data_IF_653065880004
#
_entry.id   IF_653065880004
#
_cell.length_a   1.000
_cell.length_b   1.000
_cell.length_c   1.000
_cell.angle_alpha   90.00
_cell.angle_beta   90.00
_cell.angle_gamma   90.00
#
_symmetry.space_group_name_H-M   'P 1'
#
loop_
_entity.id
_entity.type
_entity.pdbx_description
1 polymer ?
#
# COMPACT_ATOMS: atom_id res chain seq x y z
N UNK A 1 14.60 -17.51 -36.01
CA UNK A 1 15.48 -16.90 -34.54
C UNK A 1 14.63 -16.04 -34.32
N UNK A 2 14.05 -16.27 -33.48
CA UNK A 2 13.10 -15.85 -32.37
C UNK A 2 13.18 -15.35 -31.15
N UNK A 3 13.88 -14.80 -30.27
CA UNK A 3 14.36 -14.99 -29.00
C UNK A 3 12.47 -14.86 -28.41
N UNK A 4 11.76 -15.76 -27.91
CA UNK A 4 10.73 -15.61 -26.88
C UNK A 4 11.39 -15.17 -25.38
N UNK A 5 10.97 -13.64 -25.34
CA UNK A 5 11.64 -13.38 -23.92
C UNK A 5 9.89 -13.35 -23.24
N UNK A 6 9.95 -14.70 -22.59
CA UNK A 6 9.22 -14.70 -21.63
C UNK A 6 9.48 -14.03 -19.99
N UNK A 7 8.96 -12.59 -20.24
CA UNK A 7 9.32 -11.49 -19.48
C UNK A 7 8.51 -12.17 -17.98
N UNK A 8 7.70 -13.34 -18.33
CA UNK A 8 6.54 -13.56 -17.38
C UNK A 8 7.04 -14.62 -15.76
N UNK A 9 8.79 -15.20 -16.42
CA UNK A 9 9.29 -15.98 -14.98
C UNK A 9 10.29 -15.14 -14.69
N UNK A 10 10.92 -14.33 -14.81
CA UNK A 10 11.40 -13.66 -14.45
C UNK A 10 11.19 -12.37 -13.21
N UNK A 11 9.77 -12.30 -12.95
CA UNK A 11 9.39 -11.25 -11.92
C UNK A 11 8.62 -12.18 -10.85
N UNK A 12 8.47 -13.83 -10.64
CA UNK A 12 8.24 -14.93 -9.54
C UNK A 12 9.75 -15.23 -8.40
N UNK A 13 10.60 -14.63 -8.68
CA UNK A 13 11.83 -15.08 -7.99
C UNK A 13 12.63 -14.30 -7.46
N UNK A 14 12.61 -13.26 -6.97
CA UNK A 14 12.96 -12.39 -6.62
C UNK A 14 12.22 -11.56 -5.22
N UNK A 15 11.20 -12.37 -4.97
CA UNK A 15 10.18 -12.36 -3.39
C UNK A 15 10.51 -13.06 -2.46
N UNK A 16 11.08 -13.20 -2.29
CA UNK A 16 11.73 -14.42 -1.61
C UNK A 16 12.86 -14.08 -0.34
N UNK A 17 12.65 -13.15 0.38
CA UNK A 17 13.44 -13.17 1.55
C UNK A 17 13.33 -12.01 2.43
N UNK A 18 12.02 -12.27 3.39
CA UNK A 18 11.97 -11.32 4.44
C UNK A 18 10.29 -10.01 4.25
N UNK A 19 9.79 -10.34 3.97
CA UNK A 19 8.44 -9.95 3.78
C UNK A 19 7.74 -10.50 5.00
N UNK A 20 7.76 -9.48 6.24
CA UNK A 20 7.16 -9.71 7.72
C UNK A 20 5.71 -9.02 7.03
N UNK A 21 4.90 -9.92 7.06
CA UNK A 21 3.66 -9.60 6.90
C UNK A 21 3.37 -8.69 7.59
N UNK A 22 2.66 -7.44 7.56
CA UNK A 22 1.99 -6.59 8.37
C UNK A 22 0.94 -7.38 9.64
N UNK A 23 0.13 -8.24 9.01
CA UNK A 23 -1.00 -9.02 9.90
C UNK A 23 -0.07 -9.59 10.59
N UNK A 24 1.32 -9.89 10.83
CA UNK A 24 1.90 -10.94 12.08
C UNK A 24 2.90 -9.63 12.99
N UNK A 25 2.74 -8.56 12.27
CA UNK A 25 3.32 -6.86 13.48
C UNK A 25 2.13 -6.57 14.80
N UNK A 26 2.82 -7.72 16.11
CA UNK A 26 2.29 -7.64 17.12
C UNK A 26 2.81 -6.39 17.95
N UNK A 27 2.25 -5.75 18.52
CA UNK A 27 2.36 -4.82 19.51
C UNK A 27 2.65 -5.28 21.01
N UNK A 28 3.77 -5.62 21.77
CA UNK A 28 3.32 -5.48 22.94
C UNK A 28 3.69 -3.85 24.46
N UNK A 29 2.51 -3.63 24.70
CA UNK A 29 2.59 -2.83 26.00
C UNK A 29 2.42 -2.80 27.23
N UNK A 30 3.28 -3.08 28.18
CA UNK A 30 3.02 -2.50 29.57
C UNK A 30 2.52 -0.79 29.84
N UNK A 31 1.47 -0.47 30.92
CA UNK A 31 0.69 0.83 30.67
C UNK A 31 1.77 1.45 31.67
N UNK A 32 2.24 2.77 31.33
CA UNK A 32 2.71 3.99 31.71
C UNK A 32 2.49 5.29 31.14
N UNK A 33 1.89 6.27 31.82
CA UNK A 33 2.03 7.91 32.16
C UNK A 33 1.48 8.93 31.26
N UNK A 34 1.39 9.68 32.04
CA UNK A 34 -0.08 10.53 31.56
C UNK A 34 0.53 12.14 30.08
N UNK A 35 2.02 12.11 29.87
CA UNK A 35 2.52 12.49 28.23
C UNK A 35 2.30 11.67 27.35
N UNK A 36 2.67 10.62 27.22
CA UNK A 36 3.00 9.26 25.87
C UNK A 36 1.25 8.91 25.36
N UNK A 37 1.02 9.02 24.14
CA UNK A 37 -0.44 8.43 23.60
C UNK A 37 -0.49 7.09 24.47
N UNK A 38 -1.73 6.92 24.66
CA UNK A 38 -1.96 5.55 25.54
C UNK A 38 -1.61 4.46 24.77
N UNK A 39 -1.19 2.98 24.83
CA UNK A 39 -0.70 2.39 24.15
C UNK A 39 -2.42 1.98 23.21
N UNK A 40 -3.64 2.16 23.56
CA UNK A 40 -4.87 2.33 22.89
C UNK A 40 -4.36 3.38 21.82
N UNK A 41 -4.30 4.63 21.73
CA UNK A 41 -4.14 5.08 20.62
C UNK A 41 -2.89 4.88 19.78
N UNK A 42 -1.89 4.92 19.94
CA UNK A 42 -0.65 3.98 19.60
C UNK A 42 -1.43 2.89 18.40
N UNK A 43 -2.01 2.02 18.81
CA UNK A 43 -2.85 0.77 18.24
C UNK A 43 -3.69 1.09 17.16
N UNK A 44 -4.76 2.31 17.89
CA UNK A 44 -5.83 2.76 16.84
C UNK A 44 -4.89 3.54 15.61
N UNK A 45 -3.86 3.98 15.64
CA UNK A 45 -2.86 4.68 14.67
C UNK A 45 -2.30 3.34 13.62
N UNK A 46 -2.15 2.92 14.11
CA UNK A 46 -1.39 2.12 13.26
C UNK A 46 -2.92 1.13 12.78
N UNK A 47 -3.26 0.69 13.59
CA UNK A 47 -4.59 -0.07 12.94
C UNK A 47 -4.93 0.50 11.52
N UNK A 48 -5.22 2.03 11.76
CA UNK A 48 -5.49 3.01 10.59
C UNK A 48 -4.70 3.21 9.54
N UNK A 49 -3.25 2.70 9.33
CA UNK A 49 -2.06 2.80 8.70
C UNK A 49 -2.18 1.26 7.89
N UNK A 50 -2.38 0.60 8.64
CA UNK A 50 -2.47 -0.75 8.35
C UNK A 50 -3.68 -0.99 7.34
N UNK A 51 -4.55 -0.51 7.60
CA UNK A 51 -5.88 -0.84 6.69
C UNK A 51 -6.27 0.30 5.69
N UNK A 52 -5.82 1.40 5.75
CA UNK A 52 -5.04 2.26 4.27
C UNK A 52 -4.08 1.78 3.10
N UNK A 53 -3.13 1.40 3.66
CA UNK A 53 -2.13 0.37 2.96
C UNK A 53 -2.87 -0.86 2.55
N UNK A 54 -3.58 -1.52 2.66
CA UNK A 54 -4.08 -2.40 2.05
C UNK A 54 -5.56 -2.34 0.88
N UNK A 55 -6.14 -1.20 1.56
CA UNK A 55 -7.07 -0.57 0.39
C UNK A 55 -6.49 -0.10 -0.71
N UNK A 56 -5.46 1.10 -0.37
CA UNK A 56 -4.61 1.52 -1.22
C UNK A 56 -4.08 0.38 -2.10
N UNK A 57 -3.03 -0.72 -1.64
CA UNK A 57 -2.81 -1.87 -2.58
C UNK A 57 -4.09 -2.50 -3.54
N UNK A 58 -5.18 -2.88 -3.08
CA UNK A 58 -6.10 -3.15 -3.98
C UNK A 58 -7.10 -2.62 -4.28
N UNK A 59 -6.97 -1.22 -4.42
CA UNK A 59 -7.27 -0.17 -5.71
C UNK A 59 -5.99 0.17 -6.68
N UNK A 60 -4.62 -0.10 -6.07
CA UNK A 60 -3.77 -0.68 -7.46
C UNK A 60 -3.89 -1.46 -8.14
N UNK A 61 -3.82 -2.84 -7.72
CA UNK A 61 -4.04 -3.89 -8.23
C UNK A 61 -5.61 -4.12 -8.87
N UNK A 62 -6.35 -3.36 -8.61
CA UNK A 62 -7.86 -3.01 -9.51
C UNK A 62 -7.45 -2.24 -10.76
N UNK A 63 -6.67 -1.31 -10.57
CA UNK A 63 -6.72 -0.47 -11.93
C UNK A 63 -5.85 -0.85 -12.42
N UNK A 64 -4.15 -2.16 -12.33
CA UNK A 64 -3.82 -2.07 -13.16
C UNK A 64 -4.73 -3.29 -13.94
N UNK A 65 -5.21 -4.41 -13.24
CA UNK A 65 -6.14 -4.88 -13.80
C UNK A 65 -7.47 -5.08 -15.42
N UNK A 66 -7.67 -3.76 -14.54
CA UNK A 66 -8.65 -3.04 -15.73
C UNK A 66 -7.82 -2.45 -16.94
N UNK A 67 -6.32 -1.85 -16.47
CA UNK A 67 -5.51 -1.05 -17.53
C UNK A 67 -5.32 -2.48 -18.53
N UNK A 68 -4.75 -3.23 -18.10
CA UNK A 68 -4.10 -5.05 -18.67
C UNK A 68 -5.12 -5.30 -19.53
N UNK A 69 -7.15 -5.09 -18.75
CA UNK A 69 -7.86 -5.34 -19.61
C UNK A 69 -7.93 -4.88 -21.02
N UNK A 70 -7.70 -3.59 -20.92
CA UNK A 70 -8.49 -2.67 -21.97
C UNK A 70 -7.21 -2.52 -23.33
N UNK A 71 -5.87 -3.26 -22.39
CA UNK A 71 -5.03 -3.56 -23.68
C UNK A 71 -5.34 -4.45 -24.19
N UNK A 72 -5.63 -6.01 -23.60
CA UNK A 72 -5.75 -6.73 -24.34
C UNK A 72 -7.40 -6.63 -25.06
N UNK A 73 -8.37 -5.98 -24.43
CA UNK A 73 -8.86 -5.65 -25.90
C UNK A 73 -8.78 -5.01 -27.36
N UNK A 74 -7.81 -3.93 -26.91
CA UNK A 74 -7.27 -2.78 -28.03
C UNK A 74 -6.52 -3.51 -29.04
N UNK A 75 -5.88 -5.03 -28.23
CA UNK A 75 -4.96 -5.73 -29.44
C UNK A 75 -5.92 -6.75 -29.68
N UNK A 76 -6.90 -7.58 -29.28
CA UNK A 76 -7.92 -8.18 -30.15
C UNK A 76 -9.20 -7.49 -30.80
N UNK A 77 -8.87 -6.41 -30.81
CA UNK A 77 -9.42 -5.23 -32.20
C UNK A 77 -10.73 -4.88 -31.37
N UNK A 78 -10.81 -4.86 -30.45
CA UNK A 78 -12.52 -4.52 -30.08
C UNK A 78 -12.84 -3.30 -30.47
N UNK A 79 -14.39 -2.93 -30.15
CA UNK A 79 -14.99 -1.84 -30.89
C UNK A 79 -14.83 -0.54 -29.62
N UNK A 80 -14.92 0.40 -30.58
CA UNK A 80 -14.35 1.82 -29.97
C UNK A 80 -15.30 1.95 -28.79
N UNK A 81 -16.44 1.64 -28.72
CA UNK A 81 -17.49 2.16 -27.37
C UNK A 81 -17.27 0.92 -26.54
N UNK A 82 -16.75 -0.30 -26.59
CA UNK A 82 -16.27 -1.52 -25.67
C UNK A 82 -14.89 -0.60 -24.85
N UNK A 83 -14.01 -0.12 -25.75
CA UNK A 83 -12.69 0.49 -25.53
C UNK A 83 -12.67 1.93 -24.70
N UNK A 84 -13.86 2.70 -24.76
CA UNK A 84 -14.18 3.77 -24.26
C UNK A 84 -15.20 3.28 -22.97
N UNK A 85 -16.01 2.47 -22.63
CA UNK A 85 -16.93 2.09 -21.82
C UNK A 85 -15.30 1.40 -20.63
N UNK A 86 -14.72 0.78 -21.18
CA UNK A 86 -13.57 0.17 -20.39
C UNK A 86 -12.30 1.67 -19.40
N UNK A 87 -12.22 2.56 -20.60
CA UNK A 87 -11.71 3.82 -19.98
C UNK A 87 -12.26 4.39 -18.82
N UNK A 88 -13.76 3.99 -18.98
CA UNK A 88 -14.69 4.81 -17.68
C UNK A 88 -14.66 4.26 -16.64
N UNK A 89 -13.77 2.72 -16.70
CA UNK A 89 -14.30 2.02 -15.59
C UNK A 89 -12.61 1.63 -14.78
N UNK A 90 -11.63 2.09 -15.50
CA UNK A 90 -10.34 2.97 -15.31
C UNK A 90 -10.08 4.02 -14.30
N UNK A 91 -10.92 4.84 -14.91
CA UNK A 91 -11.25 6.44 -14.25
C UNK A 91 -11.64 6.05 -12.99
N UNK A 92 -12.70 5.44 -12.83
CA UNK A 92 -13.51 4.71 -11.98
C UNK A 92 -12.45 4.10 -10.64
N UNK A 93 -12.06 3.22 -11.41
CA UNK A 93 -10.66 3.16 -10.03
C UNK A 93 -9.59 3.75 -9.81
N UNK A 94 -8.98 4.53 -10.36
CA UNK A 94 -7.76 5.42 -10.67
C UNK A 94 -8.33 6.55 -9.75
N UNK A 95 -9.70 7.49 -9.13
CA UNK A 95 -10.05 8.24 -8.39
C UNK A 95 -10.22 7.81 -7.00
N UNK A 96 -10.07 6.50 -6.41
CA UNK A 96 -9.65 6.04 -4.95
C UNK A 96 -8.45 6.24 -4.51
N UNK A 97 -7.40 6.40 -5.49
CA UNK A 97 -6.11 6.44 -4.89
C UNK A 97 -5.46 7.82 -4.33
N UNK A 98 -6.09 8.42 -5.07
CA UNK A 98 -5.20 9.90 -4.32
C UNK A 98 -5.54 10.54 -2.95
N UNK A 99 -7.20 9.98 -2.57
CA UNK A 99 -7.53 10.63 -1.57
C UNK A 99 -7.07 9.44 -0.31
N UNK A 100 -6.57 8.01 -0.82
CA UNK A 100 -6.59 6.74 -0.05
C UNK A 100 -4.72 7.31 0.23
N UNK A 101 -3.89 7.81 -0.79
CA UNK A 101 -2.96 7.88 -0.92
C UNK A 101 -2.70 9.33 0.31
N UNK A 102 -3.00 10.14 0.07
CA UNK A 102 -3.42 11.62 1.36
C UNK A 102 -3.30 11.20 2.39
N UNK A 103 -4.51 10.00 2.79
CA UNK A 103 -4.65 9.97 4.22
C UNK A 103 -3.94 8.85 4.68
N UNK A 104 -3.26 7.88 4.13
CA UNK A 104 -1.82 7.50 4.10
C UNK A 104 -0.68 7.92 4.60
N UNK A 105 -0.50 9.10 4.22
CA UNK A 105 0.61 9.83 4.18
C UNK A 105 0.66 11.08 5.12
N UNK A 106 -0.39 11.25 5.32
CA UNK A 106 -1.40 12.10 6.49
C UNK A 106 -0.94 11.09 7.98
N UNK A 107 -1.36 10.08 7.97
CA UNK A 107 -1.27 8.99 9.51
C UNK A 107 0.19 8.83 9.55
N UNK A 108 0.61 8.56 8.77
CA UNK A 108 2.67 8.28 8.97
C UNK A 108 2.86 9.45 9.13
N UNK A 109 3.07 10.34 8.97
CA UNK A 109 3.07 11.69 9.66
C UNK A 109 2.97 12.52 10.59
N UNK A 110 1.55 11.89 10.97
CA UNK A 110 1.52 11.98 12.32
C UNK A 110 1.77 10.52 13.40
N UNK A 111 2.12 9.83 12.47
CA UNK A 111 3.10 8.42 13.66
C UNK A 111 4.50 8.50 13.53
N UNK A 112 5.20 9.53 12.64
CA UNK A 112 6.06 10.01 13.09
C UNK A 112 6.59 11.19 13.78
N UNK A 113 6.00 12.19 14.31
CA UNK A 113 5.82 12.88 15.14
C UNK A 113 5.41 12.52 16.64
N UNK A 114 4.78 11.63 16.70
CA UNK A 114 5.04 10.80 18.07
C UNK A 114 6.63 10.28 18.64
N UNK A 115 6.86 9.43 16.79
CA UNK A 115 8.15 9.29 17.15
C UNK A 115 9.36 10.06 17.39
N UNK A 116 9.38 11.23 16.76
CA UNK A 116 10.05 12.27 17.38
C UNK A 116 10.01 13.17 18.47
N UNK A 117 8.61 12.69 19.21
CA UNK A 117 8.02 13.52 20.47
C UNK A 117 8.69 12.35 21.76
N UNK A 118 9.31 10.90 21.40
CA UNK A 118 9.44 10.25 22.27
C UNK A 118 8.33 9.46 22.73
N UNK A 119 7.41 9.51 21.88
CA UNK A 119 6.40 9.03 22.51
C UNK A 119 5.61 7.37 22.07
N UNK A 120 6.84 6.99 21.19
CA UNK A 120 7.08 5.40 20.73
C UNK A 120 8.53 4.87 21.34
N UNK A 121 7.78 3.57 22.07
CA UNK A 121 9.02 2.34 22.72
C UNK A 121 9.72 2.24 21.44
N UNK A 122 11.05 1.91 22.76
CA UNK A 122 11.98 1.29 21.56
C UNK A 122 11.81 0.10 20.84
N UNK A 123 11.13 -0.78 22.10
CA UNK A 123 10.21 -2.17 21.46
C UNK A 123 9.22 -2.13 19.93
N UNK A 124 9.18 -0.94 19.89
CA UNK A 124 8.13 -0.55 19.07
C UNK A 124 8.39 -0.27 17.64
N UNK A 125 9.42 1.03 17.75
CA UNK A 125 10.29 1.91 16.77
C UNK A 125 10.39 0.50 15.19
N UNK A 126 10.70 -0.89 16.01
CA UNK A 126 11.15 -1.08 14.82
C UNK A 126 9.50 -1.62 13.88
N UNK A 127 9.02 -2.15 14.61
CA UNK A 127 7.28 -1.95 14.22
C UNK A 127 6.70 -0.72 12.96
N UNK A 128 6.95 0.26 13.48
CA UNK A 128 6.93 1.52 12.74
C UNK A 128 7.81 1.90 11.94
N UNK A 129 9.18 1.83 12.27
CA UNK A 129 9.72 1.91 10.47
C UNK A 129 9.06 0.99 9.62
N UNK A 130 8.87 -0.15 9.93
CA UNK A 130 8.88 -1.73 8.80
C UNK A 130 7.25 -0.78 8.29
N UNK A 131 6.75 -0.53 8.53
CA UNK A 131 5.15 0.35 8.23
C UNK A 131 5.40 1.18 7.56
N UNK A 132 6.30 2.27 7.47
CA UNK A 132 6.64 3.42 7.03
C UNK A 132 7.50 3.15 6.00
N UNK A 133 7.93 2.02 5.88
CA UNK A 133 8.94 1.66 4.54
C UNK A 133 7.52 0.61 3.50
N UNK A 134 6.44 -0.11 4.08
CA UNK A 134 5.46 -0.36 3.36
C UNK A 134 4.72 0.34 2.95
N UNK A 135 4.45 1.45 3.30
CA UNK A 135 3.84 2.58 3.31
C UNK A 135 4.29 3.28 1.60
N UNK A 136 5.68 3.43 1.85
CA UNK A 136 6.58 4.13 0.78
C UNK A 136 6.46 3.55 -0.19
N UNK A 137 7.07 1.69 0.09
CA UNK A 137 6.43 0.66 -1.34
C UNK A 137 5.50 1.19 -1.81
N UNK A 138 4.04 1.17 -0.91
CA UNK A 138 2.81 1.05 -1.78
C UNK A 138 2.87 2.89 -2.89
N UNK A 139 2.85 3.70 -1.80
CA UNK A 139 2.72 5.29 -2.35
C UNK A 139 3.68 4.97 -3.47
N UNK A 140 4.48 4.71 -4.01
CA UNK A 140 5.71 4.95 -4.68
C UNK A 140 5.47 4.48 -6.20
N UNK A 141 4.88 3.41 -5.66
CA UNK A 141 4.33 2.91 -7.26
C UNK A 141 3.03 3.20 -7.87
N UNK A 142 2.99 4.51 -7.37
CA UNK A 142 1.93 5.11 -8.32
C UNK A 142 2.58 6.46 -9.35
N UNK A 143 3.94 6.41 -8.75
CA UNK A 143 4.59 7.77 -10.06
C UNK A 143 5.64 6.94 -10.93
#
# INVERSE_FOLDING_TARGET
MGLKLDFSEKQKSEMDSDDKNISSIHFSHSSGSSQAPSARELEIKIGTIKRLIRDLSVYKEELKTEEDRYLKWKEDGEDEYVLRKQKQVINECWRMIPDTERRLAYALEKLRQDQMEGKITEEDIFCVETMVKEAGIVIEHSR
#
